data_IF_181406064128
#
_entry.id   IF_181406064128
#
_cell.length_a   1.000
_cell.length_b   1.000
_cell.length_c   1.000
_cell.angle_alpha   90.00
_cell.angle_beta   90.00
_cell.angle_gamma   90.00
#
_symmetry.space_group_name_H-M   'P 1'
#
loop_
_entity.id
_entity.type
_entity.pdbx_description
1 polymer ?
#
# COMPACT_ATOMS: atom_id res chain seq x y z
N UNK A 1 17.93 -22.23 -15.34
CA UNK A 1 18.82 -20.97 -15.69
C UNK A 1 17.71 -20.35 -14.73
N UNK A 2 17.89 -19.92 -13.28
CA UNK A 2 17.51 -19.39 -12.49
C UNK A 2 17.95 -18.11 -12.30
N UNK A 3 16.86 -17.34 -13.07
CA UNK A 3 16.87 -15.38 -13.16
C UNK A 3 17.21 -14.75 -11.81
N UNK A 4 18.22 -14.15 -11.44
CA UNK A 4 18.84 -13.40 -9.98
C UNK A 4 17.70 -12.69 -9.97
N UNK A 5 16.88 -13.21 -9.12
CA UNK A 5 15.32 -12.16 -8.81
C UNK A 5 15.84 -11.10 -8.38
N UNK A 6 16.31 -9.44 -8.65
CA UNK A 6 16.83 -8.46 -8.12
C UNK A 6 16.57 -8.26 -6.72
N UNK A 7 16.83 -8.27 -6.04
CA UNK A 7 17.17 -8.53 -4.63
C UNK A 7 15.94 -6.75 -4.35
N UNK A 8 14.80 -6.62 -4.06
CA UNK A 8 13.85 -5.23 -3.90
C UNK A 8 13.59 -5.25 -2.45
N UNK A 9 14.74 -4.59 -2.10
CA UNK A 9 14.29 -3.76 -0.38
C UNK A 9 13.50 -2.81 -0.40
N UNK A 10 12.44 -2.89 0.52
CA UNK A 10 10.91 -2.15 0.98
C UNK A 10 11.51 -2.21 2.50
N UNK A 11 11.74 -0.63 2.97
CA UNK A 11 12.03 -0.27 4.26
C UNK A 11 10.39 -0.07 4.93
N UNK A 12 9.33 0.14 3.59
CA UNK A 12 7.91 1.17 4.38
C UNK A 12 7.17 0.35 2.85
N UNK A 13 6.45 0.20 3.01
CA UNK A 13 4.92 0.10 2.03
C UNK A 13 5.03 1.00 0.97
N UNK A 14 5.30 -0.06 -0.38
CA UNK A 14 5.23 1.19 -1.69
C UNK A 14 3.99 2.56 -1.30
N UNK A 15 2.70 1.91 -0.78
CA UNK A 15 1.67 3.31 -1.12
C UNK A 15 0.99 3.13 0.06
N UNK A 16 0.60 4.60 0.76
CA UNK A 16 0.29 4.97 2.49
C UNK A 16 -0.81 3.95 2.52
N UNK A 17 -0.61 3.71 3.76
CA UNK A 17 -1.45 2.35 4.58
C UNK A 17 -1.56 3.30 5.96
N UNK A 18 -2.72 3.06 6.44
CA UNK A 18 -3.04 3.32 7.89
C UNK A 18 -3.07 2.10 8.78
N UNK A 19 -1.43 2.43 9.80
CA UNK A 19 -0.86 1.37 10.57
C UNK A 19 -0.12 0.89 10.15
N UNK A 20 0.91 1.51 9.05
CA UNK A 20 1.91 0.56 8.27
C UNK A 20 3.06 0.36 9.61
N UNK A 21 3.48 -0.90 9.59
CA UNK A 21 4.11 -1.80 10.75
C UNK A 21 5.58 -1.66 10.48
N UNK A 22 6.17 -0.21 9.49
CA UNK A 22 7.52 0.09 9.53
C UNK A 22 8.57 0.41 10.84
N UNK A 23 7.80 0.36 11.64
CA UNK A 23 8.15 1.27 12.96
C UNK A 23 8.64 -0.39 13.76
N UNK A 24 7.85 -1.72 13.71
CA UNK A 24 8.65 -2.04 14.25
C UNK A 24 9.33 -3.13 13.16
N UNK A 25 9.97 -2.75 12.24
CA UNK A 25 10.72 -3.88 11.20
C UNK A 25 11.99 -4.15 11.71
N UNK A 26 12.60 -3.60 12.62
CA UNK A 26 13.53 -3.61 13.17
C UNK A 26 13.92 -4.73 14.18
N UNK A 27 12.77 -4.16 15.12
CA UNK A 27 12.62 -5.07 16.00
C UNK A 27 11.95 -6.73 15.09
N UNK A 28 11.26 -6.66 14.59
CA UNK A 28 10.32 -7.93 13.54
C UNK A 28 11.82 -8.86 12.96
N UNK A 29 12.65 -8.04 12.50
CA UNK A 29 13.74 -8.86 11.87
C UNK A 29 14.75 -9.63 13.01
N UNK A 30 14.62 -8.71 14.15
CA UNK A 30 15.47 -9.90 15.44
C UNK A 30 14.69 -10.70 15.76
N UNK A 31 13.47 -10.98 15.69
CA UNK A 31 12.75 -11.99 16.34
C UNK A 31 12.38 -13.18 15.35
N UNK A 32 12.30 -12.80 13.94
CA UNK A 32 12.67 -13.68 12.87
C UNK A 32 13.87 -14.67 12.70
N UNK A 33 14.70 -13.82 13.25
CA UNK A 33 15.99 -14.47 13.22
C UNK A 33 16.09 -15.64 14.17
N UNK A 34 15.01 -15.81 15.03
CA UNK A 34 15.13 -16.84 16.62
C UNK A 34 13.83 -18.09 15.80
N UNK A 35 13.71 -18.16 14.63
CA UNK A 35 12.89 -18.63 13.71
C UNK A 35 13.35 -19.33 12.75
N UNK A 36 14.71 -19.78 13.13
CA UNK A 36 15.59 -19.68 11.64
C UNK A 36 15.77 -21.32 10.72
N UNK A 37 14.83 -22.25 11.55
CA UNK A 37 14.13 -23.53 11.06
C UNK A 37 13.02 -23.80 10.37
N UNK A 38 11.97 -22.51 11.16
CA UNK A 38 11.01 -22.52 9.99
C UNK A 38 10.52 -22.37 8.63
N UNK A 39 9.38 -22.91 7.92
CA UNK A 39 9.91 -22.74 6.75
C UNK A 39 8.43 -22.16 6.05
N UNK A 40 7.61 -21.93 6.91
CA UNK A 40 5.97 -21.78 6.53
C UNK A 40 5.76 -20.36 7.49
N UNK A 41 5.58 -19.29 6.85
CA UNK A 41 5.06 -18.41 7.56
C UNK A 41 4.10 -17.66 7.46
N UNK A 42 2.57 -17.45 8.27
CA UNK A 42 1.35 -16.79 7.92
C UNK A 42 1.62 -15.37 8.66
N UNK A 43 1.09 -14.63 7.64
CA UNK A 43 0.83 -12.67 8.19
C UNK A 43 -0.87 -13.07 8.23
N UNK A 44 -1.56 -13.39 9.47
CA UNK A 44 -2.75 -13.70 9.42
C UNK A 44 -3.75 -12.19 8.97
N UNK A 45 -2.28 -10.57 9.70
CA UNK A 45 -2.98 -9.50 9.50
C UNK A 45 -2.17 -8.88 8.65
N UNK A 46 -2.08 -9.50 7.68
CA UNK A 46 -0.49 -8.94 6.50
C UNK A 46 -0.86 -7.04 6.22
N UNK A 47 -2.08 -6.75 5.72
CA UNK A 47 -2.61 -5.51 5.97
C UNK A 47 -1.67 -4.67 4.84
N UNK A 48 -0.49 -4.00 4.67
CA UNK A 48 0.13 -3.26 3.73
C UNK A 48 0.99 -4.38 3.43
N UNK A 49 1.41 -5.66 3.79
CA UNK A 49 2.33 -6.71 3.37
C UNK A 49 3.63 -6.39 3.98
N UNK A 50 4.18 -5.51 4.72
CA UNK A 50 5.32 -5.10 4.76
C UNK A 50 6.37 -6.01 5.16
N UNK A 51 5.59 -6.63 6.40
CA UNK A 51 6.36 -7.79 7.42
C UNK A 51 6.25 -9.14 6.80
N UNK A 52 5.39 -9.66 6.08
CA UNK A 52 5.50 -10.66 5.10
C UNK A 52 6.56 -10.51 3.80
N UNK A 53 6.30 -9.16 2.91
CA UNK A 53 7.64 -9.07 2.37
C UNK A 53 8.82 -8.92 3.38
N UNK A 54 9.17 -8.42 4.69
CA UNK A 54 10.51 -8.33 5.15
C UNK A 54 10.71 -10.28 5.35
N UNK A 55 9.43 -11.09 5.65
CA UNK A 55 10.05 -11.85 5.74
C UNK A 55 10.41 -12.96 4.73
N UNK A 56 9.58 -12.54 3.63
CA UNK A 56 10.16 -13.47 2.34
C UNK A 56 11.67 -13.40 1.76
N UNK A 57 12.56 -11.16 2.21
CA UNK A 57 13.60 -10.83 1.78
C UNK A 57 14.56 -12.01 2.69
N UNK A 58 14.51 -11.96 4.13
CA UNK A 58 15.13 -12.72 4.80
C UNK A 58 15.00 -14.32 5.13
N UNK A 59 14.20 -14.67 4.84
CA UNK A 59 13.86 -15.94 4.20
C UNK A 59 13.71 -16.45 3.07
N UNK A 60 14.17 -16.57 1.89
CA UNK A 60 13.81 -16.70 0.37
C UNK A 60 13.35 -17.94 0.03
N UNK A 61 13.99 -19.08 0.88
CA UNK A 61 13.30 -20.49 0.65
C UNK A 61 11.99 -20.99 1.75
N UNK A 62 11.45 -20.17 2.24
CA UNK A 62 10.38 -20.02 3.30
C UNK A 62 9.28 -19.60 2.32
N UNK A 63 8.10 -20.33 2.98
CA UNK A 63 6.78 -20.53 2.22
C UNK A 63 6.12 -19.17 3.14
N UNK A 64 5.34 -18.12 2.28
CA UNK A 64 5.62 -16.73 2.99
C UNK A 64 3.95 -16.40 2.76
N UNK A 65 2.30 -16.77 3.60
CA UNK A 65 1.19 -16.86 3.31
C UNK A 65 0.91 -15.08 3.66
N UNK A 66 0.56 -14.49 2.96
CA UNK A 66 0.03 -12.74 2.90
C UNK A 66 -1.52 -13.38 3.26
N UNK A 67 -1.87 -12.69 4.20
CA UNK A 67 -3.97 -12.67 4.27
C UNK A 67 -3.84 -11.18 3.35
N UNK A 68 -4.35 -10.67 2.51
CA UNK A 68 -4.69 -9.74 1.83
C UNK A 68 -6.07 -9.31 2.23
N UNK A 69 -6.03 -9.40 3.51
CA UNK A 69 -7.73 -8.70 3.69
C UNK A 69 -8.14 -7.39 3.19
N UNK A 70 -7.38 -6.53 3.36
CA UNK A 70 -7.46 -5.26 2.96
C UNK A 70 -7.39 -4.79 1.53
N UNK A 71 -7.14 -6.10 0.57
CA UNK A 71 -6.96 -6.01 -0.69
C UNK A 71 -6.25 -4.66 -1.52
N UNK A 72 -4.96 -4.59 -0.39
CA UNK A 72 -3.81 -4.10 -0.82
C UNK A 72 -3.13 -4.10 -2.68
N UNK A 73 -3.26 -5.48 -2.67
CA UNK A 73 -2.80 -6.04 -3.76
C UNK A 73 -3.41 -5.43 -5.16
N UNK A 74 -4.83 -5.13 -5.14
CA UNK A 74 -5.26 -4.61 -5.61
C UNK A 74 -5.24 -2.77 -6.16
N UNK A 75 -4.56 -2.49 -4.98
CA UNK A 75 -3.83 -1.27 -4.55
C UNK A 75 -2.74 -1.00 -5.55
N UNK A 76 -1.73 -1.97 -5.48
CA UNK A 76 -0.51 -2.18 -6.09
C UNK A 76 -0.50 -2.31 -7.65
N UNK A 77 -1.37 -3.45 -7.84
CA UNK A 77 -1.96 -3.80 -9.85
C UNK A 77 -2.61 -2.40 -9.94
N UNK A 78 -2.89 -1.27 -9.34
CA UNK A 78 -3.44 -0.01 -9.97
C UNK A 78 -2.69 1.07 -9.76
N UNK A 79 -1.12 1.03 -9.31
CA UNK A 79 -0.19 1.64 -9.23
C UNK A 79 0.06 2.55 -10.50
N UNK A 80 -0.15 1.82 -11.42
CA UNK A 80 0.64 3.45 -12.99
C UNK A 80 -0.71 3.97 -12.82
N UNK A 81 -2.43 3.29 -12.72
CA UNK A 81 -3.23 4.62 -12.90
C UNK A 81 -3.45 5.59 -11.69
N UNK A 82 -3.27 4.97 -11.05
CA UNK A 82 -2.73 6.14 -9.34
C UNK A 82 -1.78 7.17 -9.58
N UNK A 83 -0.83 6.49 -10.53
CA UNK A 83 0.22 7.66 -10.96
C UNK A 83 -0.24 8.65 -11.95
N UNK A 84 -0.89 8.19 -12.99
CA UNK A 84 -0.97 9.00 -13.70
C UNK A 84 -2.61 9.68 -13.54
N UNK A 85 -3.16 9.63 -12.47
CA UNK A 85 -4.20 10.52 -11.90
C UNK A 85 -3.37 11.37 -10.65
N UNK A 86 -2.37 11.47 -10.46
CA UNK A 86 -1.51 12.00 -9.31
C UNK A 86 -0.83 12.93 -10.37
N UNK A 87 -0.50 12.38 -11.17
CA UNK A 87 0.47 13.68 -12.64
C UNK A 87 -0.49 14.56 -12.53
N UNK A 88 -1.58 14.25 -13.01
CA UNK A 88 -2.75 15.31 -13.77
C UNK A 88 -3.19 16.06 -12.39
N UNK A 89 -3.33 15.41 -11.16
CA UNK A 89 -3.55 16.80 -9.70
C UNK A 89 -2.09 17.74 -9.94
N UNK A 90 -0.91 16.83 -9.87
CA UNK A 90 0.08 17.41 -9.86
C UNK A 90 0.48 19.04 -10.91
N UNK A 91 -0.09 18.88 -11.79
CA UNK A 91 -0.35 20.12 -13.39
C UNK A 91 -1.16 20.48 -13.30
N UNK A 92 -2.29 19.87 -12.44
CA UNK A 92 -3.51 21.40 -11.86
C UNK A 92 -2.75 22.15 -10.75
N UNK A 93 -2.30 21.95 -10.03
CA UNK A 93 -1.96 22.56 -8.63
C UNK A 93 -0.66 23.41 -9.27
N UNK A 94 0.01 23.29 -10.25
CA UNK A 94 1.22 23.89 -10.81
C UNK A 94 1.30 25.61 -10.37
N UNK A 95 2.29 25.76 -10.11
CA UNK A 95 2.32 27.11 -9.19
C UNK A 95 2.03 27.46 -7.67
N UNK A 96 0.99 26.65 -6.97
CA UNK A 96 0.62 26.37 -5.85
C UNK A 96 1.71 25.64 -5.13
N UNK A 97 2.29 26.44 -4.17
CA UNK A 97 3.07 25.83 -3.11
C UNK A 97 2.49 24.94 -2.45
N UNK A 98 3.41 23.66 -1.91
CA UNK A 98 3.00 22.90 -1.28
C UNK A 98 2.63 23.01 0.28
N UNK A 99 1.94 22.36 0.48
CA UNK A 99 1.34 22.22 1.91
C UNK A 99 0.08 23.52 1.84
N UNK A 100 -0.20 24.35 0.85
CA UNK A 100 -1.26 25.15 0.98
C UNK A 100 -2.61 24.76 0.31
N UNK A 101 -3.72 25.46 1.12
CA UNK A 101 -5.03 24.79 1.12
C UNK A 101 -5.14 25.44 -0.42
N UNK A 102 -5.85 24.46 -1.23
CA UNK A 102 -6.39 24.68 -2.62
C UNK A 102 -7.45 25.62 -2.34
N UNK A 103 -7.97 26.73 -3.59
CA UNK A 103 -8.92 27.20 -3.60
C UNK A 103 -10.56 26.21 -3.77
N UNK A 104 -11.68 27.02 -3.60
CA UNK A 104 -12.49 26.33 -4.30
C UNK A 104 -13.07 26.05 -5.45
N UNK A 105 -12.41 26.75 -6.38
CA UNK A 105 -11.79 26.44 -8.18
C UNK A 105 -11.44 25.49 -8.04
N UNK A 106 -10.27 25.26 -7.31
CA UNK A 106 -8.90 24.40 -7.41
C UNK A 106 -9.48 22.52 -7.20
N UNK A 107 -10.19 22.74 -5.76
CA UNK A 107 -11.04 21.73 -5.39
C UNK A 107 -11.80 21.00 -6.33
N UNK A 108 -12.73 21.72 -6.72
CA UNK A 108 -13.81 21.29 -7.62
C UNK A 108 -13.08 20.77 -9.26
N UNK A 109 -12.53 21.38 -9.61
CA UNK A 109 -11.36 20.58 -10.38
C UNK A 109 -10.48 19.42 -10.53
N UNK A 110 -10.30 19.63 -9.21
CA UNK A 110 -9.74 17.98 -8.40
C UNK A 110 -10.54 16.85 -8.39
N UNK A 111 -12.03 17.31 -7.40
CA UNK A 111 -12.95 16.55 -7.85
C UNK A 111 -13.31 15.46 -9.19
N UNK A 112 -13.43 16.70 -9.88
CA UNK A 112 -13.87 16.12 -11.34
C UNK A 112 -12.79 15.31 -11.84
N UNK A 113 -11.64 15.75 -12.09
CA UNK A 113 -10.68 14.88 -12.43
C UNK A 113 -10.70 13.34 -11.43
N UNK A 114 -11.50 13.84 -10.35
CA UNK A 114 -11.05 12.18 -9.70
C UNK A 114 -12.70 11.22 -10.02
N UNK A 115 -13.49 12.13 -10.37
CA UNK A 115 -14.95 11.31 -10.71
C UNK A 115 -14.59 10.74 -12.01
N UNK A 116 -14.30 11.37 -12.73
CA UNK A 116 -13.73 11.06 -14.17
C UNK A 116 -13.01 9.59 -14.15
N UNK A 117 -12.20 9.65 -13.33
CA UNK A 117 -10.68 8.51 -12.77
C UNK A 117 -11.40 7.43 -12.73
N UNK A 118 -12.56 7.70 -11.59
CA UNK A 118 -13.58 6.50 -10.68
C UNK A 118 -14.93 6.13 -12.02
N UNK A 119 -15.04 7.20 -12.67
CA UNK A 119 -16.13 6.08 -13.75
C UNK A 119 -15.42 5.30 -14.70
N UNK A 120 -14.13 5.39 -14.99
CA UNK A 120 -13.39 4.36 -15.96
C UNK A 120 -12.58 3.56 -15.21
N UNK A 121 -12.76 3.55 -13.82
CA UNK A 121 -12.14 1.84 -13.14
C UNK A 121 -11.91 2.68 -11.70
N UNK A 122 -11.09 2.01 -11.13
CA UNK A 122 -10.42 1.88 -9.86
C UNK A 122 -9.95 3.43 -9.66
N UNK A 123 -10.03 3.74 -8.49
CA UNK A 123 -9.36 5.03 -7.86
C UNK A 123 -8.57 4.89 -6.04
N UNK A 124 -7.41 4.67 -6.10
CA UNK A 124 -7.10 4.56 -4.55
C UNK A 124 -7.42 5.45 -3.66
N UNK A 125 -8.60 5.55 -3.29
CA UNK A 125 -8.77 7.07 -2.07
C UNK A 125 -7.63 7.12 -1.08
N UNK A 126 -7.29 6.13 -0.64
CA UNK A 126 -6.26 6.36 0.51
C UNK A 126 -4.77 6.66 0.06
N UNK A 127 -4.31 6.05 -1.11
CA UNK A 127 -3.52 7.34 -1.54
C UNK A 127 -3.65 8.91 -2.11
N UNK A 128 -4.60 8.94 -2.68
CA UNK A 128 -5.33 10.44 -3.45
C UNK A 128 -5.50 10.67 -2.31
N UNK A 129 -6.11 10.56 -0.99
CA UNK A 129 -6.11 11.04 0.79
C UNK A 129 -5.23 11.76 1.15
N UNK A 130 -3.62 10.85 1.66
CA UNK A 130 -2.59 11.57 1.60
C UNK A 130 -2.08 12.30 1.02
N UNK A 131 -2.26 12.54 -0.31
CA UNK A 131 -2.15 13.50 -1.27
C UNK A 131 -2.87 14.75 -1.25
N UNK A 132 -3.26 14.69 -0.67
CA UNK A 132 -4.65 16.28 -0.41
C UNK A 132 -5.11 16.20 0.57
N UNK A 133 -5.22 15.60 1.49
CA UNK A 133 -5.53 16.11 3.01
C UNK A 133 -4.52 15.65 3.68
N UNK A 134 -5.01 17.05 4.88
CA UNK A 134 -4.13 17.17 6.36
C UNK A 134 -3.99 16.00 6.76
N UNK A 135 -3.07 15.82 7.61
CA UNK A 135 -2.77 14.68 8.35
C UNK A 135 -3.29 13.95 9.03
N UNK A 136 -3.42 12.35 8.78
CA UNK A 136 -4.51 11.41 9.63
C UNK A 136 -6.18 11.46 9.11
N UNK A 137 -6.09 12.08 8.20
CA UNK A 137 -7.49 12.12 7.54
C UNK A 137 -7.87 11.24 5.81
N UNK A 138 -8.43 10.39 6.34
CA UNK A 138 -9.00 9.56 5.16
C UNK A 138 -10.42 9.73 4.66
N UNK A 139 -10.53 9.60 3.06
CA UNK A 139 -11.92 9.30 2.64
C UNK A 139 -11.88 8.13 1.81
N UNK A 140 -12.93 7.58 1.77
CA UNK A 140 -13.21 6.37 1.10
C UNK A 140 -13.34 5.94 -0.07
N UNK A 141 -14.28 7.11 -0.93
CA UNK A 141 -14.93 7.56 -1.80
C UNK A 141 -15.11 8.80 -1.84
N UNK A 142 -15.44 9.41 -3.34
CA UNK A 142 -15.67 10.56 -3.49
C UNK A 142 -16.72 11.69 -2.99
N UNK A 143 -17.75 10.74 -2.26
CA UNK A 143 -18.52 12.06 -1.05
C UNK A 143 -17.87 12.36 -0.17
N UNK A 144 -17.08 11.22 0.67
CA UNK A 144 -16.37 11.60 1.91
C UNK A 144 -15.23 12.83 1.25
N UNK A 145 -14.49 12.61 0.32
CA UNK A 145 -13.85 13.01 -0.23
C UNK A 145 -13.59 14.81 -0.56
N UNK A 146 -14.71 14.65 -0.97
CA UNK A 146 -15.38 16.18 -1.53
C UNK A 146 -15.71 17.54 -0.45
N UNK A 147 -16.47 16.62 0.96
CA UNK A 147 -16.47 17.32 1.62
C UNK A 147 -15.21 18.12 3.28
N UNK A 148 -13.91 17.20 2.15
CA UNK A 148 -12.88 17.76 2.59
C UNK A 148 -12.32 19.19 2.26
N UNK A 149 -11.74 20.01 3.24
CA UNK A 149 -10.43 20.77 2.09
C UNK A 149 -9.31 20.25 1.73
N UNK A 150 -9.04 20.62 0.53
CA UNK A 150 -7.54 19.99 -0.02
C UNK A 150 -6.55 20.82 -0.04
N UNK A 151 -5.51 20.22 -0.24
CA UNK A 151 -4.27 21.00 0.04
C UNK A 151 -3.11 20.23 -0.53
N UNK A 152 -2.03 20.81 -1.36
CA UNK A 152 -1.11 20.26 -2.27
C UNK A 152 -0.06 19.61 -1.63
N UNK A 153 -0.75 18.43 -1.35
CA UNK A 153 0.28 17.58 -0.26
C UNK A 153 0.77 16.57 -1.56
N UNK A 154 0.90 16.42 -2.71
CA UNK A 154 1.06 15.70 -3.97
C UNK A 154 2.52 15.68 -3.79
N UNK A 155 2.79 13.99 -3.76
CA UNK A 155 4.52 14.12 -3.68
C UNK A 155 4.98 13.78 -5.66
N UNK A 156 6.34 14.47 -5.47
CA UNK A 156 6.60 14.91 -6.99
C UNK A 156 7.08 13.38 -7.76
N UNK A 157 7.61 12.58 -6.73
CA UNK A 157 7.84 11.30 -7.80
C UNK A 157 6.75 9.85 -8.01
N UNK A 158 6.99 9.32 -8.57
CA UNK A 158 5.94 8.16 -8.78
C UNK A 158 6.23 7.37 -7.81
N UNK A 159 4.99 6.57 -7.38
CA UNK A 159 5.33 5.11 -6.19
C UNK A 159 5.31 3.97 -7.85
N UNK A 160 6.20 2.95 -6.88
CA UNK A 160 6.85 1.84 -7.87
C UNK A 160 6.59 0.49 -6.57
N UNK A 161 6.48 -0.18 -7.05
CA UNK A 161 6.05 -1.80 -6.74
C UNK A 161 6.92 -2.88 -6.44
N UNK A 162 7.53 -2.47 -7.27
CA UNK A 162 8.32 -3.51 -8.54
C UNK A 162 8.78 -4.63 -7.55
N UNK A 163 8.44 -5.95 -7.25
CA UNK A 163 9.22 -6.76 -6.79
C UNK A 163 8.23 -6.78 -5.33
N UNK A 164 7.68 -6.07 -4.99
CA UNK A 164 7.12 -6.31 -3.66
C UNK A 164 6.73 -7.59 -3.06
N UNK A 165 5.71 -7.92 -3.49
CA UNK A 165 5.02 -9.32 -3.41
C UNK A 165 5.26 -10.53 -3.85
N UNK A 166 6.36 -9.96 -4.59
CA UNK A 166 7.17 -11.41 -5.29
C UNK A 166 7.71 -12.11 -4.12
N UNK A 167 7.41 -13.70 -4.60
CA UNK A 167 7.63 -15.05 -3.89
C UNK A 167 6.82 -14.96 -2.77
N UNK A 168 5.49 -14.57 -2.18
CA UNK A 168 4.33 -14.58 -1.13
C UNK A 168 3.28 -15.32 -1.89
N UNK A 169 2.54 -16.02 -1.03
CA UNK A 169 1.31 -16.78 -1.13
C UNK A 169 0.45 -15.93 -1.01
N UNK A 170 -0.15 -15.17 -1.70
CA UNK A 170 -1.37 -13.83 -1.12
C UNK A 170 -2.76 -15.07 -1.51
N UNK A 171 -3.23 -14.75 -0.09
CA UNK A 171 -4.89 -15.33 0.06
C UNK A 171 -5.16 -14.30 0.47
N UNK A 172 -6.69 -14.40 0.41
CA UNK A 172 -7.76 -13.10 1.04
C UNK A 172 -8.73 -14.54 2.04
N UNK A 173 -9.07 -14.14 3.17
CA UNK A 173 -9.83 -14.53 4.02
C UNK A 173 -10.21 -14.28 5.09
N UNK A 174 -11.23 -14.53 5.75
CA UNK A 174 -11.34 -14.71 7.65
C UNK A 174 -9.84 -14.97 8.17
N UNK A 175 -9.07 -14.66 9.05
CA UNK A 175 -7.83 -15.06 9.51
C UNK A 175 -8.27 -16.30 10.30
N UNK A 176 -9.21 -16.77 11.10
CA UNK A 176 -9.55 -17.90 12.22
C UNK A 176 -9.21 -19.08 10.68
N UNK A 177 -10.02 -18.87 9.58
CA UNK A 177 -9.39 -19.89 8.68
C UNK A 177 -8.38 -20.39 8.30
N UNK A 178 -7.23 -19.51 8.17
CA UNK A 178 -5.71 -19.27 8.70
C UNK A 178 -4.98 -19.87 9.93
N UNK A 179 -5.90 -19.85 10.82
CA UNK A 179 -5.74 -20.34 11.97
C UNK A 179 -5.81 -21.59 12.18
N UNK A 180 -6.83 -21.91 11.45
CA UNK A 180 -7.62 -23.86 11.81
C UNK A 180 -6.58 -24.18 10.80
N UNK A 181 -6.49 -23.86 9.32
CA UNK A 181 -5.59 -24.64 8.60
C UNK A 181 -4.20 -25.03 9.10
N UNK A 182 -3.63 -23.80 9.94
CA UNK A 182 -1.93 -24.11 9.83
C UNK A 182 -1.79 -24.46 11.38
N UNK A 183 -3.01 -24.69 12.39
CA UNK A 183 -2.70 -24.82 14.47
C UNK A 183 -2.12 -25.93 14.53
N UNK A 184 -2.11 -27.34 13.31
CA UNK A 184 -1.63 -28.35 14.54
C UNK A 184 -0.43 -28.38 12.77
N UNK A 185 0.06 -27.82 12.46
CA UNK A 185 1.10 -27.58 11.17
C UNK A 185 2.55 -27.81 12.36
N UNK A 186 3.06 -29.09 11.89
CA UNK A 186 4.71 -29.38 12.87
C UNK A 186 5.96 -28.42 12.09
N UNK A 187 5.22 -27.92 11.44
CA UNK A 187 6.66 -26.57 10.83
C UNK A 187 6.23 -25.14 10.73
#
# INVERSE_FOLDING_TARGET
>A
MITAMKKYHYSQAPLPFVGQKRMFASEFRKVLKRFSDRTVFVDLFGGSGLLSHITKRERPDATVIYNDHDNYRERLENISRTNALLSDLRRLSEGIPRHRMLSKKMHGMFLERIRREESTGFVDYLTISSSLLFSGKYARNIGELGKLNFYNNIRLSDYSCEGYLDGLEVVCCDYRELTDKYRDSPD
#
